data_IF_235186284102
#
_entry.id   IF_235186284102
#
_cell.length_a   1.000
_cell.length_b   1.000
_cell.length_c   1.000
_cell.angle_alpha   90.00
_cell.angle_beta   90.00
_cell.angle_gamma   90.00
#
_symmetry.space_group_name_H-M   'P 1'
#
loop_
_entity.id
_entity.type
_entity.pdbx_description
1 polymer ?
#
# COMPACT_ATOMS: atom_id res chain seq x y z
N UNK A 1 -9.31 -3.04 -0.46
CA UNK A 1 -8.69 -1.95 -1.96
C UNK A 1 -9.53 -1.62 -2.79
N UNK A 2 -9.22 -0.81 -3.86
CA UNK A 2 -10.51 -0.15 -4.98
C UNK A 2 -10.38 -1.10 -5.93
N UNK A 3 -11.19 -1.17 -7.34
CA UNK A 3 -11.12 -1.34 -8.19
C UNK A 3 -12.02 -1.20 -9.26
N UNK A 4 -11.61 -0.84 -10.69
CA UNK A 4 -12.58 -0.94 -11.57
C UNK A 4 -13.91 -1.86 -11.80
N UNK A 5 -15.03 -1.79 -12.02
CA UNK A 5 -16.38 -2.75 -11.95
C UNK A 5 -15.98 -3.55 -12.93
N UNK A 6 -15.48 -2.97 -13.95
CA UNK A 6 -15.67 -3.48 -15.57
C UNK A 6 -14.26 -4.43 -15.96
N UNK A 7 -12.99 -4.45 -14.64
CA UNK A 7 -11.92 -5.02 -14.80
C UNK A 7 -12.19 -6.69 -14.68
N UNK A 8 -10.97 -7.19 -15.39
CA UNK A 8 -10.77 -8.59 -14.80
C UNK A 8 -10.89 -9.20 -13.43
N UNK A 9 -10.27 -8.45 -12.73
CA UNK A 9 -10.10 -8.68 -11.41
C UNK A 9 -11.37 -8.97 -10.66
N UNK A 10 -12.37 -7.42 -10.84
CA UNK A 10 -13.50 -7.90 -10.41
C UNK A 10 -14.17 -9.01 -10.53
N UNK A 11 -14.56 -9.60 -12.32
CA UNK A 11 -15.05 -10.98 -12.94
C UNK A 11 -14.16 -12.09 -11.91
N UNK A 12 -13.23 -11.63 -11.79
CA UNK A 12 -12.68 -12.97 -11.14
C UNK A 12 -13.15 -13.46 -9.45
N UNK A 13 -12.57 -12.12 -8.63
CA UNK A 13 -13.39 -12.31 -7.20
C UNK A 13 -14.90 -12.60 -7.50
N UNK A 14 -15.84 -12.28 -8.20
CA UNK A 14 -17.03 -12.82 -8.19
C UNK A 14 -17.30 -14.33 -8.65
N UNK A 15 -16.03 -14.86 -9.35
CA UNK A 15 -16.26 -16.18 -9.65
C UNK A 15 -15.63 -16.75 -8.90
N UNK A 16 -14.68 -16.48 -7.63
CA UNK A 16 -14.35 -17.22 -7.20
C UNK A 16 -13.33 -16.28 -5.59
N UNK A 17 -14.46 -16.09 -4.94
CA UNK A 17 -14.04 -14.95 -3.79
C UNK A 17 -12.45 -15.93 -2.87
N UNK A 18 -12.15 -16.51 -3.35
CA UNK A 18 -10.88 -17.29 -2.80
C UNK A 18 -9.71 -16.60 -3.06
N UNK A 19 -8.70 -15.27 -2.51
CA UNK A 19 -7.71 -14.85 -2.89
C UNK A 19 -6.36 -14.69 -1.94
N UNK A 20 -5.21 -14.47 -2.65
CA UNK A 20 -3.79 -14.12 -2.05
C UNK A 20 -3.79 -12.57 -2.13
N UNK A 21 -2.97 -12.01 -1.35
CA UNK A 21 -2.68 -10.40 -1.21
C UNK A 21 -1.53 -10.96 -1.17
N UNK A 22 -0.11 -10.23 -2.08
CA UNK A 22 1.05 -10.26 -1.73
C UNK A 22 1.32 -8.32 -1.21
N UNK A 23 1.77 -8.42 -0.61
CA UNK A 23 2.50 -7.28 0.00
C UNK A 23 3.95 -7.51 0.22
N UNK A 24 4.78 -6.22 -0.11
CA UNK A 24 6.12 -6.52 0.06
C UNK A 24 6.57 -4.87 -0.12
N UNK A 25 7.78 -5.37 0.74
CA UNK A 25 8.32 -3.80 1.42
C UNK A 25 9.49 -3.03 -0.04
N UNK A 26 8.49 -2.16 -0.37
CA UNK A 26 9.24 -1.08 -1.12
C UNK A 26 10.46 -0.31 -0.51
N UNK A 27 11.84 -0.31 -1.23
CA UNK A 27 12.31 0.76 -0.70
C UNK A 27 11.99 2.31 -1.30
N UNK A 28 11.10 2.70 -0.29
CA UNK A 28 11.00 4.15 -0.05
C UNK A 28 12.35 5.20 -0.20
N UNK A 29 12.42 5.96 -1.04
CA UNK A 29 13.16 7.05 -1.28
C UNK A 29 12.48 8.16 -0.55
N UNK A 30 12.28 7.58 0.80
CA UNK A 30 11.99 9.14 1.58
C UNK A 30 13.41 9.45 1.33
N UNK A 31 13.37 11.08 0.77
CA UNK A 31 14.74 11.63 0.77
C UNK A 31 14.98 11.47 2.47
N UNK A 32 16.03 10.87 3.35
CA UNK A 32 15.87 10.60 4.79
C UNK A 32 15.71 12.29 5.13
N UNK A 33 14.20 12.33 6.19
CA UNK A 33 13.43 13.69 6.42
C UNK A 33 14.91 14.19 7.42
N UNK A 34 15.37 15.42 6.95
CA UNK A 34 16.26 15.98 7.53
C UNK A 34 15.90 16.00 9.08
N UNK A 35 15.87 15.12 9.82
CA UNK A 35 15.96 15.29 10.99
C UNK A 35 16.57 16.12 11.76
N UNK A 36 15.82 17.60 11.87
CA UNK A 36 16.07 18.99 12.96
C UNK A 36 17.35 18.06 13.47
N UNK A 37 18.52 18.16 13.38
CA UNK A 37 19.73 18.06 14.22
C UNK A 37 19.14 18.88 15.26
N UNK A 38 18.77 18.32 16.19
CA UNK A 38 19.19 18.96 17.86
C UNK A 38 20.30 18.66 18.45
N UNK A 39 21.02 19.60 18.29
CA UNK A 39 22.97 19.27 18.91
C UNK A 39 23.63 20.19 17.82
N UNK A 40 24.47 20.65 17.84
CA UNK A 40 25.35 21.13 17.34
C UNK A 40 26.86 20.50 16.42
N UNK A 41 26.75 20.64 15.39
CA UNK A 41 28.79 20.24 14.78
C UNK A 41 28.79 20.21 13.68
N UNK A 42 29.41 21.07 13.24
CA UNK A 42 30.23 21.55 11.73
C UNK A 42 29.14 21.28 10.89
N UNK A 43 29.12 22.83 9.55
CA UNK A 43 28.73 22.85 8.15
C UNK A 43 29.39 21.66 7.53
N UNK A 44 28.43 20.38 7.06
CA UNK A 44 28.73 19.26 6.07
C UNK A 44 28.32 19.54 4.99
N UNK A 45 29.07 19.24 3.72
CA UNK A 45 28.78 19.92 2.28
C UNK A 45 27.71 19.26 1.94
N UNK A 46 26.88 20.05 1.13
CA UNK A 46 25.13 19.89 1.16
C UNK A 46 24.95 19.16 -0.11
N UNK A 47 26.14 18.29 -0.69
CA UNK A 47 25.90 17.69 -1.74
C UNK A 47 25.96 16.23 -2.01
N UNK A 48 25.30 15.24 -1.43
CA UNK A 48 25.58 13.69 -1.80
C UNK A 48 26.28 13.39 -3.51
N UNK A 49 26.99 13.30 -3.66
CA UNK A 49 27.39 12.81 -5.27
C UNK A 49 26.17 11.66 -5.55
N UNK A 50 26.07 11.73 -7.58
CA UNK A 50 25.21 11.12 -7.95
C UNK A 50 25.65 9.61 -7.50
N UNK A 51 27.11 9.32 -7.65
CA UNK A 51 27.84 8.16 -7.17
C UNK A 51 27.09 7.79 -5.45
N UNK A 52 27.75 8.44 -4.82
CA UNK A 52 27.42 7.81 -3.09
C UNK A 52 25.71 8.06 -3.34
N UNK A 53 24.92 8.90 -3.96
CA UNK A 53 23.26 8.17 -3.97
C UNK A 53 23.13 7.14 -4.66
N UNK A 54 23.70 6.51 -5.79
CA UNK A 54 23.63 5.52 -6.29
C UNK A 54 24.23 3.99 -5.70
N UNK A 55 25.12 4.45 -4.86
CA UNK A 55 25.81 3.04 -4.03
C UNK A 55 24.89 2.72 -2.83
N UNK A 56 24.55 4.45 -1.96
CA UNK A 56 23.36 4.48 -1.62
C UNK A 56 21.75 3.31 -1.67
N UNK A 57 21.49 4.09 -3.09
CA UNK A 57 20.21 3.22 -3.67
C UNK A 57 20.10 1.90 -4.11
N UNK A 58 21.49 1.23 -4.27
CA UNK A 58 21.81 -0.08 -4.71
C UNK A 58 21.89 -0.95 -3.39
N UNK A 59 22.50 -0.54 -2.32
CA UNK A 59 22.58 -0.95 -0.86
C UNK A 59 20.87 -1.18 -0.50
N UNK A 60 20.52 0.05 -0.52
CA UNK A 60 19.00 -0.37 0.35
C UNK A 60 17.91 -0.90 -1.03
N UNK A 61 18.38 -1.33 -2.03
CA UNK A 61 17.20 -2.04 -3.11
C UNK A 61 18.34 -3.62 -2.34
N UNK A 62 19.42 -3.84 -2.22
CA UNK A 62 19.59 -5.09 -1.41
C UNK A 62 19.12 -5.64 0.08
N UNK A 63 18.80 -4.52 0.47
CA UNK A 63 17.81 -5.11 2.06
C UNK A 63 16.30 -4.77 1.88
N UNK A 64 15.93 -4.82 0.73
CA UNK A 64 14.10 -4.71 0.64
C UNK A 64 14.06 -6.20 0.64
N UNK A 65 13.23 -7.02 1.68
CA UNK A 65 13.34 -8.09 1.53
C UNK A 65 12.29 -9.03 2.45
N UNK A 66 11.51 -8.23 3.21
CA UNK A 66 10.08 -8.43 3.27
C UNK A 66 9.17 -8.19 2.66
N UNK A 67 8.36 -9.56 2.78
CA UNK A 67 7.08 -9.85 1.65
C UNK A 67 5.77 -10.74 2.88
N UNK A 68 4.49 -10.50 2.73
CA UNK A 68 4.19 -10.74 3.50
C UNK A 68 2.33 -11.44 2.33
N UNK A 69 2.44 -12.67 2.56
CA UNK A 69 1.38 -13.26 1.54
C UNK A 69 -0.01 -13.27 2.56
N UNK A 70 -0.95 -13.11 2.19
CA UNK A 70 -2.24 -12.78 3.17
C UNK A 70 -3.05 -13.60 2.10
N UNK A 71 -3.52 -14.91 2.94
CA UNK A 71 -4.55 -15.53 2.31
C UNK A 71 -6.28 -15.30 2.68
N UNK A 72 -7.31 -14.88 1.98
CA UNK A 72 -8.59 -14.69 2.42
C UNK A 72 -9.38 -14.89 1.61
N UNK A 73 -10.79 -14.23 1.79
CA UNK A 73 -12.03 -14.74 1.24
C UNK A 73 -12.22 -12.91 0.54
N UNK A 74 -12.26 -12.55 -0.46
CA UNK A 74 -12.99 -11.55 -1.23
C UNK A 74 -14.63 -11.43 -1.43
N UNK A 75 -14.84 -9.95 -0.98
CA UNK A 75 -16.43 -9.49 -1.67
C UNK A 75 -16.02 -8.06 -1.68
N UNK A 76 -16.90 -7.78 -3.13
CA UNK A 76 -17.14 -6.57 -3.43
C UNK A 76 -18.29 -5.80 -1.68
N UNK A 77 -17.99 -4.54 -1.48
CA UNK A 77 -18.94 -3.56 -0.62
C UNK A 77 -19.93 -3.49 -1.96
N UNK A 78 -21.11 -3.84 -1.02
CA UNK A 78 -22.90 -3.38 -1.93
C UNK A 78 -23.15 -2.19 -2.17
N UNK A 79 -23.01 -1.65 -3.49
CA UNK A 79 -23.13 -0.77 -3.66
C UNK A 79 -24.11 0.32 -2.75
N UNK A 80 -23.99 1.17 -2.63
CA UNK A 80 -24.48 2.58 -1.69
C UNK A 80 -24.61 2.33 -0.55
N UNK A 81 -23.92 1.24 0.64
CA UNK A 81 -24.07 1.12 1.87
C UNK A 81 -22.91 2.06 2.32
N UNK A 82 -23.22 1.89 3.73
CA UNK A 82 -22.47 2.73 4.72
C UNK A 82 -20.52 2.62 4.73
N UNK A 83 -20.57 0.83 4.31
CA UNK A 83 -19.36 0.20 4.27
C UNK A 83 -18.64 0.60 3.08
N UNK A 84 -19.34 0.77 1.63
CA UNK A 84 -18.55 1.23 0.79
C UNK A 84 -17.95 2.64 1.03
N UNK A 85 -18.92 3.25 1.77
CA UNK A 85 -18.72 5.15 1.92
C UNK A 85 -17.47 5.07 2.90
N UNK A 86 -17.27 4.22 3.63
CA UNK A 86 -16.47 4.41 5.12
C UNK A 86 -15.16 3.71 4.37
N UNK A 87 -14.82 2.85 3.42
CA UNK A 87 -13.43 2.42 3.08
C UNK A 87 -13.00 3.26 2.06
N UNK A 88 -14.24 3.97 1.22
CA UNK A 88 -13.76 5.38 0.56
C UNK A 88 -13.37 5.74 0.68
N UNK A 89 -13.65 6.49 2.01
CA UNK A 89 -13.38 7.67 2.84
C UNK A 89 -11.72 7.09 3.39
N UNK A 90 -11.94 6.59 3.93
CA UNK A 90 -10.20 5.86 4.59
C UNK A 90 -9.77 6.05 3.43
N UNK A 91 -9.50 5.14 2.56
CA UNK A 91 -8.87 4.58 1.22
C UNK A 91 -7.99 6.39 0.49
N UNK A 92 -9.58 7.35 0.67
CA UNK A 92 -8.75 8.82 -0.02
C UNK A 92 -8.04 9.47 1.08
N UNK A 93 -8.53 9.31 2.55
CA UNK A 93 -7.56 9.87 3.72
C UNK A 93 -6.12 8.98 3.83
N UNK A 94 -5.96 8.26 3.43
CA UNK A 94 -4.42 7.38 3.57
C UNK A 94 -3.76 7.57 2.08
N UNK A 95 -4.59 7.73 0.88
CA UNK A 95 -3.82 8.22 -0.13
C UNK A 95 -3.24 9.16 -0.68
N UNK A 96 -2.93 10.14 0.51
CA UNK A 96 -2.63 11.40 0.12
C UNK A 96 -1.21 11.76 -0.92
N UNK A 97 -1.11 11.75 -1.58
CA UNK A 97 0.03 11.74 -2.61
C UNK A 97 0.10 13.08 -2.84
N UNK A 98 1.27 13.84 -2.22
CA UNK A 98 1.62 15.59 -2.29
C UNK A 98 1.76 15.33 -3.90
N UNK A 99 1.09 16.33 -4.91
CA UNK A 99 1.82 16.80 -6.56
C UNK A 99 3.10 17.16 -6.26
N UNK A 100 3.93 15.83 -5.89
CA UNK A 100 5.45 16.39 -6.04
C UNK A 100 5.66 16.56 -7.46
N UNK A 101 6.30 17.36 -8.19
CA UNK A 101 7.08 17.84 -9.72
C UNK A 101 6.46 16.22 -11.07
N UNK A 102 5.55 16.98 -11.34
CA UNK A 102 5.38 16.07 -12.62
C UNK A 102 6.92 15.95 -13.55
N UNK A 103 7.20 14.80 -13.46
CA UNK A 103 8.33 13.89 -14.16
C UNK A 103 8.12 13.51 -15.55
N UNK A 104 6.56 12.69 -15.13
CA UNK A 104 6.30 12.59 -16.51
C UNK A 104 4.86 12.42 -16.73
N UNK A 105 3.64 13.58 -16.24
CA UNK A 105 2.86 13.71 -16.59
C UNK A 105 2.57 14.62 -17.91
N UNK A 106 2.79 14.07 -18.88
CA UNK A 106 2.52 14.81 -20.07
C UNK A 106 1.05 15.72 -20.16
N UNK A 107 0.71 17.49 -20.20
CA UNK A 107 -0.45 17.81 -20.34
C UNK A 107 -1.65 17.61 -21.06
N UNK A 108 -3.02 17.58 -20.33
CA UNK A 108 -4.19 17.77 -20.83
C UNK A 108 -5.06 17.88 -19.59
N UNK A 109 -5.42 19.58 -19.45
CA UNK A 109 -6.80 19.82 -18.96
C UNK A 109 -6.77 20.17 -17.31
N UNK A 110 -6.48 21.91 -17.44
CA UNK A 110 -6.49 22.31 -16.41
C UNK A 110 -8.07 22.43 -16.53
N UNK A 111 -8.25 21.85 -15.21
CA UNK A 111 -9.92 21.95 -14.27
C UNK A 111 -8.90 22.32 -12.39
N UNK A 112 -9.57 23.51 -12.14
CA UNK A 112 -9.05 23.70 -11.05
C UNK A 112 -9.66 23.00 -9.42
N UNK A 113 -11.03 22.43 -9.47
CA UNK A 113 -11.65 21.74 -8.91
C UNK A 113 -11.62 20.63 -8.47
N UNK A 114 -10.17 19.54 -8.27
CA UNK A 114 -10.15 18.27 -8.66
C UNK A 114 -9.61 17.81 -7.23
N UNK A 115 -9.68 18.83 -6.05
CA UNK A 115 -8.83 18.64 -5.00
C UNK A 115 -9.80 17.64 -3.99
N UNK A 116 -9.26 16.42 -4.35
CA UNK A 116 -10.18 15.39 -3.57
C UNK A 116 -10.44 13.87 -3.97
N UNK A 117 -10.48 13.92 -5.65
CA UNK A 117 -10.20 12.51 -5.82
C UNK A 117 -9.21 11.94 -6.70
N UNK A 118 -8.95 11.17 -6.20
CA UNK A 118 -7.53 10.29 -6.89
C UNK A 118 -7.76 9.29 -8.18
N UNK A 119 -9.01 8.98 -7.65
CA UNK A 119 -9.42 8.34 -9.45
C UNK A 119 -9.51 8.78 -10.46
N UNK A 120 -9.52 8.40 -11.30
CA UNK A 120 -9.47 9.04 -12.45
C UNK A 120 -11.04 9.32 -13.08
N UNK A 121 -10.92 10.67 -13.14
CA UNK A 121 -12.40 11.09 -13.26
C UNK A 121 -13.02 10.38 -14.87
N UNK A 122 -14.42 9.73 -14.36
CA UNK A 122 -14.91 9.29 -15.35
C UNK A 122 -15.07 7.87 -15.27
N UNK A 123 -14.13 7.34 -14.21
CA UNK A 123 -14.19 6.23 -13.78
C UNK A 123 -14.95 6.07 -12.22
N UNK A 124 -16.28 4.59 -12.09
CA UNK A 124 -16.59 4.20 -11.33
C UNK A 124 -15.72 3.01 -10.46
N UNK A 125 -15.51 3.04 -9.20
CA UNK A 125 -14.81 2.56 -8.20
C UNK A 125 -15.50 1.81 -7.58
N UNK A 126 -15.36 0.87 -7.28
CA UNK A 126 -15.82 -0.31 -6.40
C UNK A 126 -14.81 -0.75 -5.14
N UNK A 127 -15.43 -0.54 -4.16
CA UNK A 127 -14.42 -1.43 -2.93
C UNK A 127 -14.68 -2.93 -2.93
N UNK A 128 -13.13 -3.29 -2.81
CA UNK A 128 -13.19 -5.13 -1.97
C UNK A 128 -12.59 -4.75 -0.58
N UNK A 129 -13.44 -6.20 -0.10
CA UNK A 129 -12.62 -6.27 0.81
C UNK A 129 -12.66 -7.34 1.14
N UNK A 130 -11.66 -7.77 1.94
CA UNK A 130 -11.07 -9.58 1.96
C UNK A 130 -10.65 -9.28 3.36
N UNK A 131 -11.61 -10.97 4.03
CA UNK A 131 -11.60 -11.31 5.07
C UNK A 131 -10.71 -12.08 5.22
N UNK A 132 -9.40 -12.10 5.95
CA UNK A 132 -7.68 -12.65 6.39
C UNK A 132 -8.49 -13.74 6.90
N UNK A 133 -7.69 -14.64 5.99
CA UNK A 133 -7.85 -16.40 7.14
C UNK A 133 -6.24 -16.34 7.89
N UNK A 134 -5.49 -16.29 7.05
CA UNK A 134 -3.87 -16.42 6.85
C UNK A 134 -2.73 -15.76 6.55
N UNK A 135 -1.59 -15.54 7.58
CA UNK A 135 -0.89 -14.92 6.56
C UNK A 135 0.56 -15.12 6.66
N UNK A 136 1.02 -15.51 5.44
CA UNK A 136 2.96 -16.51 5.02
C UNK A 136 3.48 -14.68 5.29
N UNK A 137 4.35 -14.67 5.84
CA UNK A 137 5.37 -13.32 6.27
C UNK A 137 7.23 -14.09 5.87
N UNK A 138 8.11 -13.20 4.97
CA UNK A 138 9.36 -13.70 4.85
C UNK A 138 10.01 -12.17 5.17
N UNK A 139 10.87 -12.69 5.44
CA UNK A 139 11.86 -11.29 6.20
C UNK A 139 13.13 -11.56 5.05
N UNK A 140 14.04 -10.32 5.57
CA UNK A 140 15.36 -10.20 4.82
C UNK A 140 16.16 -11.14 5.41
N UNK A 141 16.19 -11.94 6.43
CA UNK A 141 17.34 -12.94 7.30
C UNK A 141 16.67 -14.22 6.33
N UNK A 142 15.93 -14.12 5.55
CA UNK A 142 15.50 -15.81 4.74
C UNK A 142 14.31 -16.60 5.82
N UNK A 143 13.59 -16.02 6.95
CA UNK A 143 13.32 -16.88 7.97
C UNK A 143 11.20 -16.52 7.23
N UNK A 144 10.86 -17.53 7.05
CA UNK A 144 9.52 -17.75 6.41
C UNK A 144 8.66 -18.16 8.06
N UNK A 145 7.54 -17.49 8.33
CA UNK A 145 6.46 -18.02 9.51
C UNK A 145 5.20 -17.52 8.69
N UNK A 146 4.12 -18.35 9.57
CA UNK A 146 3.01 -18.69 9.18
C UNK A 146 2.01 -18.24 10.38
N UNK A 147 0.73 -17.73 10.02
CA UNK A 147 0.03 -17.23 10.55
C UNK A 147 -1.52 -17.75 10.32
N UNK A 148 -2.26 -18.48 11.25
CA UNK A 148 -3.62 -18.41 11.25
C UNK A 148 -4.46 -17.68 12.14
N UNK A 149 -5.50 -16.91 11.07
CA UNK A 149 -6.41 -16.59 12.66
C UNK A 149 -7.37 -17.70 12.87
N UNK A 150 -7.42 -17.87 14.63
CA UNK A 150 -7.92 -18.80 14.99
C UNK A 150 -9.36 -17.99 15.80
N UNK A 151 -10.25 -18.48 15.45
CA UNK A 151 -11.59 -17.88 16.09
C UNK A 151 -11.61 -18.22 17.74
N UNK A 152 -11.89 -17.40 18.16
CA UNK A 152 -11.88 -16.93 20.19
C UNK A 152 -12.65 -18.10 20.24
N UNK A 153 -14.00 -18.56 20.20
CA UNK A 153 -15.03 -20.09 20.09
C UNK A 153 -14.04 -21.24 20.40
N UNK A 154 -12.85 -21.01 19.89
CA UNK A 154 -11.86 -22.38 20.03
C UNK A 154 -10.95 -22.56 21.05
N UNK A 155 -10.49 -21.12 22.13
CA UNK A 155 -9.81 -21.10 23.15
C UNK A 155 -10.80 -21.19 24.12
N UNK A 156 -10.88 -22.35 24.51
CA UNK A 156 -11.68 -23.00 25.64
C UNK A 156 -10.43 -23.14 26.60
N UNK A 157 -10.35 -22.58 27.42
CA UNK A 157 -9.41 -22.52 28.35
C UNK A 157 -9.71 -24.20 29.29
N UNK A 158 -9.43 -25.48 29.40
CA UNK A 158 -9.70 -26.18 30.21
C UNK A 158 -9.14 -27.56 29.42
N UNK A 159 -7.89 -27.96 30.13
CA UNK A 159 -7.44 -29.32 31.14
C UNK A 159 -6.20 -29.10 31.92
#
# INVERSE_FOLDING_TARGET
MTTNPASRKTTNIVANPNVSLLVHDWVSHRPPTQGRRMSGGSPGPEHRSSLASLLLNLNSSAMSSISATIGGAARLAPSGSDEEKYFTEQHLANNTFEEGEAIFRQDSNTDTDRRGSHFVAGEEVRVIIVDIKDVRISDWKGTVRDWALVSDAALVNGD
#
